data_IF_069012933047
#
_entry.id   IF_069012933047
#
_cell.length_a   1.000
_cell.length_b   1.000
_cell.length_c   1.000
_cell.angle_alpha   90.00
_cell.angle_beta   90.00
_cell.angle_gamma   90.00
#
_symmetry.space_group_name_H-M   'P 1'
#
loop_
_entity.id
_entity.type
_entity.pdbx_description
1 polymer ?
#
# COMPACT_ATOMS: atom_id res chain seq x y z
N UNK A 1 -18.59 1.59 4.45
CA UNK A 1 -17.34 2.01 4.74
C UNK A 1 -16.19 1.83 3.93
N UNK A 2 -15.67 2.56 3.49
CA UNK A 2 -14.76 2.26 1.92
C UNK A 2 -13.29 2.67 1.84
N UNK A 3 -12.57 2.61 2.56
CA UNK A 3 -11.39 3.30 2.62
C UNK A 3 -10.07 2.54 1.83
N UNK A 4 -9.73 3.69 1.24
CA UNK A 4 -7.80 3.41 0.58
C UNK A 4 -6.96 3.88 1.33
N UNK A 5 -5.86 3.17 1.43
CA UNK A 5 -4.63 3.17 2.37
C UNK A 5 -3.51 2.75 1.70
N UNK A 6 -3.02 4.05 1.30
CA UNK A 6 -1.41 4.41 0.61
C UNK A 6 -0.74 4.76 1.54
N UNK A 7 0.75 4.68 0.88
CA UNK A 7 2.35 4.78 1.44
C UNK A 7 3.39 3.90 1.18
N UNK A 8 4.86 4.53 1.41
CA UNK A 8 5.74 3.75 1.20
C UNK A 8 5.53 1.93 2.04
N UNK A 9 6.35 1.31 1.30
CA UNK A 9 6.49 -0.28 1.57
C UNK A 9 7.01 -0.12 2.78
N UNK A 10 6.53 -0.68 4.30
CA UNK A 10 6.73 -1.01 5.68
C UNK A 10 6.23 0.53 6.56
N UNK A 11 5.47 1.06 5.92
CA UNK A 11 4.48 2.39 6.12
C UNK A 11 3.34 2.21 7.19
N UNK A 12 3.09 0.68 7.19
CA UNK A 12 1.69 -0.28 8.28
C UNK A 12 1.35 -0.07 7.72
N UNK A 13 1.06 0.02 6.31
CA UNK A 13 -1.04 -0.16 5.70
C UNK A 13 -1.57 -1.30 5.85
N UNK A 14 -0.67 -2.21 5.86
CA UNK A 14 -1.39 -4.04 5.62
C UNK A 14 -1.70 -4.44 7.03
N UNK A 15 -1.18 -3.82 8.18
CA UNK A 15 -1.52 -3.88 9.53
C UNK A 15 -3.12 -2.80 10.09
N UNK A 16 -2.88 -1.40 9.44
CA UNK A 16 -4.13 -0.79 9.82
C UNK A 16 -5.21 -1.13 9.04
N UNK A 17 -4.62 -1.87 7.96
CA UNK A 17 -5.66 -2.75 7.10
C UNK A 17 -6.67 -3.56 7.79
N UNK A 18 -5.94 -4.65 7.86
CA UNK A 18 -5.88 -5.75 8.79
C UNK A 18 -7.24 -5.05 10.37
N UNK A 19 -6.63 -4.14 10.36
CA UNK A 19 -6.98 -3.26 11.71
C UNK A 19 -8.75 -3.58 11.77
N UNK A 20 -8.47 -2.58 10.72
CA UNK A 20 -10.12 -1.84 10.49
C UNK A 20 -10.58 -2.86 9.91
N UNK A 21 -10.53 -3.57 8.64
CA UNK A 21 -11.36 -4.90 8.78
C UNK A 21 -11.64 -5.53 9.50
N UNK A 22 -10.89 -5.99 10.66
CA UNK A 22 -11.69 -6.50 11.86
C UNK A 22 -12.51 -6.09 12.49
N UNK A 23 -12.48 -4.69 12.55
CA UNK A 23 -12.74 -3.92 13.45
C UNK A 23 -14.42 -3.27 12.75
N UNK A 24 -14.67 -3.58 11.98
CA UNK A 24 -15.78 -2.97 10.72
C UNK A 24 -16.26 -3.72 9.97
N UNK A 25 -15.39 -5.23 9.92
CA UNK A 25 -15.99 -6.10 9.21
C UNK A 25 -15.39 -5.97 7.67
N UNK A 26 -14.57 -5.08 7.36
CA UNK A 26 -14.63 -4.99 5.95
C UNK A 26 -13.77 -5.96 5.16
N UNK A 27 -14.27 -6.57 3.91
CA UNK A 27 -13.31 -7.37 3.10
C UNK A 27 -12.30 -6.46 2.66
N UNK A 28 -10.96 -7.30 2.74
CA UNK A 28 -9.98 -6.61 2.76
C UNK A 28 -9.20 -7.15 1.12
N UNK A 29 -8.15 -5.93 0.50
CA UNK A 29 -7.63 -6.24 -0.59
C UNK A 29 -6.24 -6.13 -0.40
N UNK A 30 -5.49 -6.60 -0.65
CA UNK A 30 -3.92 -6.00 -0.17
C UNK A 30 -3.80 -6.00 -1.81
N UNK A 31 -3.37 -5.18 -2.53
CA UNK A 31 -3.48 -4.93 -3.97
C UNK A 31 -2.22 -5.52 -4.73
N UNK A 32 -0.95 -5.86 -3.01
CA UNK A 32 0.05 -7.14 -4.13
C UNK A 32 -0.75 -8.40 -4.76
N UNK A 33 -1.61 -8.78 -4.00
CA UNK A 33 -2.85 -10.39 -4.56
C UNK A 33 -3.35 -10.16 -5.24
N UNK A 34 -2.97 -8.61 -6.31
CA UNK A 34 -3.70 -8.38 -7.59
C UNK A 34 -2.41 -7.92 -8.98
N UNK A 35 -1.72 -7.47 -7.97
CA UNK A 35 -0.88 -6.97 -8.82
C UNK A 35 0.44 -7.95 -9.59
N UNK A 36 1.08 -8.79 -8.81
CA UNK A 36 1.61 -10.14 -9.00
C UNK A 36 1.38 -11.13 -9.44
N UNK A 37 1.83 -12.08 -10.23
CA UNK A 37 1.33 -12.87 -10.99
C UNK A 37 1.43 -14.31 -10.25
N UNK A 38 0.74 -15.37 -9.52
CA UNK A 38 0.63 -16.20 -8.77
C UNK A 38 1.72 -17.27 -9.03
N UNK A 39 2.10 -17.43 -7.99
CA UNK A 39 3.82 -18.11 -8.02
C UNK A 39 4.72 -17.97 -8.82
N UNK A 40 5.39 -16.58 -8.97
CA UNK A 40 5.97 -16.17 -9.73
C UNK A 40 6.32 -14.97 -8.76
N UNK A 41 7.66 -15.05 -8.52
CA UNK A 41 8.78 -13.70 -7.78
C UNK A 41 8.84 -12.80 -8.63
N UNK A 42 8.40 -11.46 -8.36
CA UNK A 42 8.22 -10.28 -8.74
C UNK A 42 7.84 -9.91 -10.40
N UNK A 43 6.84 -10.95 -10.74
CA UNK A 43 6.38 -10.84 -12.13
C UNK A 43 5.41 -9.95 -12.05
N UNK A 44 4.92 -9.09 -12.97
CA UNK A 44 3.85 -8.43 -12.72
C UNK A 44 2.93 -8.62 -13.38
N UNK A 45 1.41 -8.66 -13.26
CA UNK A 45 0.23 -8.81 -14.02
C UNK A 45 0.09 -8.02 -15.39
N UNK A 46 -0.78 -8.03 -16.14
CA UNK A 46 -0.85 -7.24 -17.42
C UNK A 46 -1.88 -6.32 -16.63
N UNK A 47 -1.81 -5.06 -16.96
CA UNK A 47 -2.47 -3.76 -16.05
C UNK A 47 -4.20 -3.91 -16.57
N UNK A 48 -4.55 -4.45 -17.82
CA UNK A 48 -5.78 -4.71 -17.73
C UNK A 48 -5.87 -5.69 -16.91
N UNK A 49 -5.39 -6.82 -16.61
CA UNK A 49 -6.36 -8.03 -15.55
C UNK A 49 -6.11 -7.43 -13.90
N UNK A 50 -5.15 -6.48 -13.54
CA UNK A 50 -5.05 -5.96 -12.58
C UNK A 50 -6.52 -5.31 -12.29
N UNK A 51 -6.53 -4.05 -13.46
CA UNK A 51 -7.48 -3.00 -13.50
C UNK A 51 -8.95 -3.84 -13.40
N UNK A 52 -9.21 -5.18 -13.76
CA UNK A 52 -10.69 -5.77 -14.04
C UNK A 52 -10.40 -6.29 -12.50
N UNK A 53 -9.54 -7.26 -11.58
CA UNK A 53 -9.94 -7.55 -10.43
C UNK A 53 -10.65 -6.31 -9.68
N UNK A 54 -9.61 -5.36 -9.58
CA UNK A 54 -9.79 -3.85 -8.88
C UNK A 54 -11.13 -3.21 -8.69
N UNK A 55 -11.62 -3.74 -9.97
CA UNK A 55 -12.94 -2.90 -10.60
C UNK A 55 -14.37 -3.61 -9.77
N UNK A 56 -13.89 -5.43 -10.40
CA UNK A 56 -14.61 -5.85 -9.89
C UNK A 56 -14.63 -6.35 -8.54
N UNK A 57 -13.46 -5.77 -7.42
CA UNK A 57 -13.36 -5.81 -6.00
C UNK A 57 -14.25 -4.67 -5.72
N UNK A 58 -14.27 -3.79 -5.75
CA UNK A 58 -14.46 -2.84 -5.31
C UNK A 58 -15.99 -2.68 -5.67
N UNK A 59 -16.48 -2.76 -6.87
CA UNK A 59 -17.88 -2.82 -7.07
C UNK A 59 -18.89 -3.60 -6.30
N UNK A 60 -18.41 -4.97 -6.72
CA UNK A 60 -19.04 -6.20 -5.70
C UNK A 60 -19.59 -6.46 -4.27
N UNK A 61 -18.64 -5.67 -3.57
CA UNK A 61 -18.38 -4.91 -1.98
C UNK A 61 -19.31 -3.53 -1.95
N UNK A 62 -20.01 -3.83 -0.79
CA UNK A 62 -20.53 -2.98 0.18
C UNK A 62 -19.14 -1.78 0.72
N UNK A 63 -18.66 -2.62 1.41
CA UNK A 63 -17.88 -2.25 2.54
C UNK A 63 -16.35 -2.71 2.72
N UNK A 64 -15.16 -2.19 2.52
CA UNK A 64 -14.00 -2.85 1.97
C UNK A 64 -13.05 -1.91 2.65
N UNK A 65 -11.55 -2.23 2.52
CA UNK A 65 -10.59 -1.86 2.92
C UNK A 65 -9.99 -2.07 1.54
N UNK A 66 -8.74 -1.21 1.06
CA UNK A 66 -7.85 -1.64 -0.20
C UNK A 66 -6.73 -0.78 0.03
N UNK A 67 -5.83 -1.33 0.35
CA UNK A 67 -4.42 -1.08 0.52
C UNK A 67 -3.52 -1.28 -0.33
N UNK A 68 -2.29 -0.33 -0.44
CA UNK A 68 -1.21 -0.98 -1.31
C UNK A 68 -0.09 0.52 -1.50
N UNK A 69 1.00 0.44 -2.04
CA UNK A 69 1.75 1.20 -2.36
C UNK A 69 1.72 1.87 -4.10
N UNK A 70 1.01 1.17 -4.93
CA UNK A 70 0.55 1.27 -6.14
C UNK A 70 -0.27 2.94 -6.29
N UNK A 71 0.31 3.79 -6.36
CA UNK A 71 -0.09 5.16 -6.31
C UNK A 71 -1.38 5.04 -7.63
N UNK A 72 -1.36 4.69 -8.52
CA UNK A 72 -1.64 4.58 -9.90
C UNK A 72 -3.15 3.91 -9.44
N UNK A 73 -3.08 2.68 -9.10
CA UNK A 73 -4.22 2.27 -8.86
C UNK A 73 -5.21 2.27 -7.86
N UNK A 74 -4.21 3.14 -6.62
CA UNK A 74 -5.68 3.56 -5.41
C UNK A 74 -6.15 5.02 -6.25
N UNK A 75 -5.37 5.91 -7.68
CA UNK A 75 -6.07 6.72 -7.98
C UNK A 75 -7.02 6.30 -8.93
N UNK A 76 -7.16 5.10 -9.38
CA UNK A 76 -8.27 4.58 -9.96
C UNK A 76 -9.04 4.03 -9.12
N UNK A 77 -9.03 4.02 -8.30
CA UNK A 77 -10.30 3.20 -6.99
C UNK A 77 -10.57 4.69 -6.15
N UNK A 78 -9.99 5.65 -6.52
CA UNK A 78 -10.46 7.05 -5.48
C UNK A 78 -12.15 7.14 -5.92
N UNK A 79 -12.42 6.98 -6.96
CA UNK A 79 -14.09 7.76 -7.33
C UNK A 79 -14.85 6.61 -6.22
N UNK A 80 -14.64 5.57 -5.75
CA UNK A 80 -15.18 4.47 -5.28
C UNK A 80 -14.94 4.53 -3.65
N UNK A 81 -14.22 4.94 -3.30
CA UNK A 81 -13.65 5.10 -1.86
C UNK A 81 -14.52 6.24 -1.03
N UNK A 82 -15.22 6.03 0.08
CA UNK A 82 -15.31 7.29 0.84
C UNK A 82 -14.40 8.01 2.08
N UNK A 83 -13.72 7.60 1.99
CA UNK A 83 -12.07 8.05 2.81
C UNK A 83 -10.73 7.75 2.41
N UNK A 84 -9.92 8.17 2.20
CA UNK A 84 -8.10 7.94 1.78
C UNK A 84 -7.57 8.11 3.10
N UNK A 85 -6.53 7.31 3.15
CA UNK A 85 -5.46 7.45 4.50
C UNK A 85 -4.06 7.08 3.93
N UNK A 86 -3.35 8.12 4.11
CA UNK A 86 -1.87 7.97 3.60
C UNK A 86 -1.08 8.06 4.84
N UNK A 87 -0.68 6.65 5.18
CA UNK A 87 -0.09 6.70 6.08
C UNK A 87 1.59 6.83 5.60
N UNK A 88 2.59 7.87 6.17
CA UNK A 88 3.53 8.22 5.67
C UNK A 88 4.64 9.01 7.35
N UNK A 89 5.09 7.44 7.70
CA UNK A 89 5.79 7.21 9.05
C UNK A 89 6.84 8.10 8.83
N UNK A 90 7.52 8.16 7.32
CA UNK A 90 8.89 8.50 6.94
C UNK A 90 9.76 7.52 6.59
N UNK A 91 10.71 7.41 6.05
CA UNK A 91 11.43 6.78 5.53
C UNK A 91 12.18 5.81 6.28
N UNK A 92 12.66 6.27 7.65
CA UNK A 92 13.51 6.17 8.80
C UNK A 92 12.56 4.49 9.14
N UNK A 93 11.77 4.89 9.59
CA UNK A 93 10.56 4.11 10.10
C UNK A 93 10.21 3.06 9.09
N UNK A 94 9.84 3.07 8.17
CA UNK A 94 9.59 2.23 7.15
C UNK A 94 11.05 1.51 6.65
N UNK A 95 11.88 1.61 6.93
CA UNK A 95 13.45 1.19 6.61
C UNK A 95 13.16 0.08 7.66
N UNK A 96 12.74 0.65 8.98
CA UNK A 96 13.16 0.12 10.24
C UNK A 96 12.41 -1.40 10.41
N UNK A 97 10.80 -1.01 9.78
CA UNK A 97 10.05 -2.10 9.70
C UNK A 97 10.21 -3.13 8.26
N UNK A 98 10.53 -2.62 7.62
CA UNK A 98 10.86 -3.96 6.52
C UNK A 98 12.27 -4.47 7.16
N UNK A 99 13.29 -4.15 7.90
CA UNK A 99 14.30 -4.66 8.91
C UNK A 99 13.77 -5.73 9.57
N UNK A 100 12.33 -5.78 9.76
CA UNK A 100 12.21 -6.42 10.98
C UNK A 100 10.74 -7.46 10.61
N UNK A 101 10.82 -7.24 8.80
CA UNK A 101 9.45 -7.86 8.54
C UNK A 101 9.44 -9.72 9.05
N UNK A 102 8.12 -10.23 9.13
CA UNK A 102 8.17 -11.51 9.13
C UNK A 102 8.46 -12.22 7.99
N UNK A 103 8.07 -13.88 8.13
CA UNK A 103 7.73 -14.10 6.48
C UNK A 103 6.93 -14.12 5.84
N UNK A 104 6.28 -14.02 4.80
CA UNK A 104 5.13 -13.72 4.42
C UNK A 104 4.95 -14.77 3.37
N UNK A 105 4.37 -15.92 3.86
CA UNK A 105 4.38 -17.23 2.96
C UNK A 105 3.30 -16.97 1.57
N UNK A 106 2.39 -15.79 1.73
CA UNK A 106 1.73 -15.77 0.60
C UNK A 106 2.38 -14.94 -0.23
N UNK A 107 3.56 -14.62 -0.22
CA UNK A 107 4.45 -14.10 -1.50
C UNK A 107 5.70 -14.64 -1.86
N UNK A 108 6.37 -15.68 -0.58
CA UNK A 108 7.92 -16.17 -0.72
C UNK A 108 7.57 -17.71 -0.23
N UNK A 109 7.92 -18.62 -0.97
CA UNK A 109 8.03 -19.98 -0.37
C UNK A 109 8.98 -20.11 1.08
N UNK A 110 10.01 -19.49 1.61
CA UNK A 110 10.54 -19.58 2.14
C UNK A 110 11.02 -17.97 2.75
N UNK A 111 11.96 -17.91 4.37
CA UNK A 111 12.42 -16.90 4.99
C UNK A 111 13.32 -16.69 4.01
N UNK A 112 14.47 -17.61 3.38
CA UNK A 112 15.43 -17.52 2.70
C UNK A 112 15.62 -16.68 1.58
N UNK A 113 14.18 -17.11 0.63
CA UNK A 113 13.90 -16.32 -0.65
C UNK A 113 13.22 -15.14 -0.43
N UNK A 114 13.03 -14.55 0.74
CA UNK A 114 12.54 -13.25 1.12
C UNK A 114 13.65 -12.39 1.80
N UNK A 115 14.44 -12.87 2.45
CA UNK A 115 15.45 -12.26 2.99
C UNK A 115 16.76 -12.50 1.67
N UNK A 116 16.94 -13.14 0.42
CA UNK A 116 17.63 -12.76 -0.41
C UNK A 116 17.11 -11.64 -1.50
N UNK A 117 15.70 -11.03 -0.99
CA UNK A 117 15.33 -9.65 -1.92
C UNK A 117 15.34 -8.45 -0.82
N UNK A 118 16.30 -9.06 0.50
CA UNK A 118 15.85 -7.74 1.46
C UNK A 118 16.93 -6.55 1.22
N UNK A 119 17.77 -6.66 0.51
CA UNK A 119 18.85 -5.81 0.06
C UNK A 119 17.96 -4.81 -1.37
N UNK A 120 17.62 -4.90 -1.99
CA UNK A 120 16.90 -4.83 -3.21
C UNK A 120 15.67 -3.86 -2.77
N UNK A 121 15.12 -4.55 -1.59
CA UNK A 121 13.26 -3.61 -0.76
C UNK A 121 14.03 -2.31 -0.39
N UNK A 122 15.08 -2.75 0.73
CA UNK A 122 15.85 -1.51 1.38
C UNK A 122 15.92 -0.62 0.45
N UNK A 123 16.71 -0.76 -1.03
CA UNK A 123 17.30 0.35 -1.57
C UNK A 123 15.92 0.57 -2.22
N UNK A 124 14.96 0.03 -2.50
CA UNK A 124 13.57 0.55 -3.32
C UNK A 124 12.99 1.60 -1.98
N UNK A 125 13.06 1.30 -0.87
CA UNK A 125 12.13 1.75 0.18
C UNK A 125 12.78 2.98 0.57
N UNK A 126 14.09 2.97 0.78
CA UNK A 126 15.12 3.77 0.96
C UNK A 126 15.12 5.19 -0.30
N UNK A 127 14.56 4.94 -1.50
CA UNK A 127 15.02 6.48 -2.74
C UNK A 127 12.96 6.53 -2.77
N UNK A 128 11.99 6.15 -1.53
CA UNK A 128 10.96 6.59 -2.15
C UNK A 128 10.94 7.93 -2.31
N UNK A 129 11.54 8.75 -1.23
CA UNK A 129 11.89 10.40 -2.10
C UNK A 129 12.04 11.10 -2.81
N UNK A 130 12.83 10.09 -4.04
CA UNK A 130 13.39 10.88 -5.19
C UNK A 130 13.41 9.59 -6.12
N UNK A 131 12.61 8.59 -5.95
CA UNK A 131 11.85 8.58 -6.86
C UNK A 131 10.80 9.08 -7.90
N UNK A 132 10.09 8.75 -9.26
CA UNK A 132 9.19 9.68 -10.41
C UNK A 132 8.32 8.79 -10.57
N UNK A 133 8.40 7.45 -10.06
CA UNK A 133 7.42 6.39 -10.12
C UNK A 133 6.04 6.18 -9.62
N UNK A 134 4.79 5.62 -9.78
CA UNK A 134 4.16 5.37 -9.17
C UNK A 134 3.65 5.03 -7.62
N UNK A 135 4.87 4.32 -7.24
CA UNK A 135 4.74 4.15 -5.81
C UNK A 135 6.21 5.51 -4.89
N UNK A 136 6.21 6.39 -5.54
CA UNK A 136 7.20 7.15 -4.84
C UNK A 136 6.09 8.35 -4.32
N UNK A 137 7.04 8.86 -3.19
CA UNK A 137 6.49 10.02 -2.26
C UNK A 137 5.26 10.95 -3.35
N UNK A 138 6.35 11.42 -4.44
CA UNK A 138 5.74 12.78 -5.04
C UNK A 138 4.37 12.03 -5.90
N UNK A 139 4.10 10.76 -6.32
CA UNK A 139 3.08 10.58 -6.89
C UNK A 139 2.08 9.95 -5.56
N UNK A 140 2.37 9.55 -4.41
CA UNK A 140 1.08 9.55 -3.38
C UNK A 140 0.96 10.94 -2.97
N UNK A 141 1.41 11.92 -2.58
CA UNK A 141 1.57 13.66 -2.43
C UNK A 141 0.40 13.85 -3.27
N UNK A 142 0.77 13.81 -4.76
CA UNK A 142 -0.10 13.89 -5.96
C UNK A 142 -1.37 13.66 -5.40
N UNK A 143 -1.49 12.51 -5.45
CA UNK A 143 -2.69 11.93 -5.39
C UNK A 143 -3.59 12.48 -4.15
N UNK A 144 -2.87 11.98 -2.99
CA UNK A 144 -3.30 13.23 -1.50
C UNK A 144 -4.02 14.38 -1.90
N UNK A 145 -3.14 14.71 -2.16
CA UNK A 145 -3.40 16.84 -2.09
C UNK A 145 -4.42 16.60 -3.30
N UNK A 146 -4.81 16.32 -4.66
CA UNK A 146 -5.85 16.28 -5.47
C UNK A 146 -6.71 15.98 -5.18
N UNK A 147 -6.87 14.45 -4.02
CA UNK A 147 -8.67 14.12 -4.00
C UNK A 147 -9.37 15.40 -2.73
N UNK A 148 -10.25 15.38 -3.31
CA UNK A 148 -11.23 16.37 -2.90
C UNK A 148 -12.15 15.40 -1.41
N UNK A 149 -12.63 14.55 -1.27
CA UNK A 149 -13.26 13.74 -0.65
C UNK A 149 -12.46 13.61 0.89
N UNK A 150 -13.00 12.91 2.08
CA UNK A 150 -12.82 12.73 3.10
C UNK A 150 -11.03 12.41 2.93
N UNK A 151 -10.29 12.61 4.03
CA UNK A 151 -8.92 12.15 3.20
C UNK A 151 -8.00 12.49 5.03
N UNK A 152 -6.69 12.22 5.29
CA UNK A 152 -5.96 12.06 6.22
C UNK A 152 -4.90 11.63 6.20
N UNK A 153 -3.67 11.98 6.71
CA UNK A 153 -2.55 11.43 6.53
C UNK A 153 -1.69 11.14 7.97
N UNK A 154 -1.43 9.76 8.41
CA UNK A 154 -0.75 9.51 9.31
C UNK A 154 0.54 9.44 9.22
N UNK A 155 1.13 10.89 9.79
CA UNK A 155 2.13 11.17 9.40
C UNK A 155 3.25 11.10 10.70
N UNK A 156 4.44 10.87 11.64
CA UNK A 156 4.72 11.00 12.74
C UNK A 156 4.06 12.26 12.66
N UNK A 157 4.19 12.28 14.42
CA UNK A 157 4.22 14.01 14.90
C UNK A 157 5.09 14.66 14.28
N UNK A 158 5.11 15.69 13.79
CA UNK A 158 6.33 16.64 13.85
C UNK A 158 6.84 16.92 15.12
N UNK A 159 7.63 17.03 15.36
CA UNK A 159 8.16 17.19 16.61
C UNK A 159 8.22 19.26 16.53
N UNK A 160 7.61 19.42 16.35
CA UNK A 160 8.09 20.87 16.36
C UNK A 160 6.97 22.07 17.28
N UNK A 161 7.27 22.19 18.80
CA UNK A 161 6.96 23.36 19.39
C UNK A 161 7.35 23.74 19.96
N UNK A 162 8.47 24.24 20.18
CA UNK A 162 9.03 25.78 20.79
C UNK A 162 9.37 26.28 20.68
#
# INVERSE_FOLDING_TARGET
MRVLIMGNSGSGKSWRARELAAQHQLIHLDLDTIYWTPGAVAVARPAYAVLADLYGFVRSHTDWVVEGCYGDLIEKALPFCTQLVFINPGKDACMANNAQRPWEPHKYASKEEQDSMLPYLMKWVGEYDVRDDTCSYAFHRRVYDAFQGAKREDAPLSGDAA
#
